data_IF_043582323939
#
_entry.id   IF_043582323939
#
_cell.length_a   1.000
_cell.length_b   1.000
_cell.length_c   1.000
_cell.angle_alpha   90.00
_cell.angle_beta   90.00
_cell.angle_gamma   90.00
#
_symmetry.space_group_name_H-M   'P 1'
#
loop_
_entity.id
_entity.type
_entity.pdbx_description
1 polymer ?
#
# COMPACT_ATOMS: atom_id res chain seq x y z
N UNK A 1 -57.98 40.39 -50.68
CA UNK A 1 -56.01 40.23 -50.77
C UNK A 1 -55.90 39.95 -49.83
N UNK A 2 -56.09 38.93 -48.57
CA UNK A 2 -54.98 39.02 -47.42
C UNK A 2 -54.19 37.48 -47.77
N UNK A 3 -52.79 38.08 -47.75
CA UNK A 3 -52.18 36.53 -47.55
C UNK A 3 -51.50 36.50 -45.98
N UNK A 4 -51.95 35.14 -45.77
CA UNK A 4 -51.65 34.59 -44.46
C UNK A 4 -50.13 33.97 -44.55
N UNK A 5 -48.98 34.42 -43.84
CA UNK A 5 -47.73 33.68 -44.15
C UNK A 5 -47.33 32.83 -43.10
N UNK A 6 -47.57 32.19 -42.91
CA UNK A 6 -47.23 30.97 -41.94
C UNK A 6 -45.90 30.68 -41.68
N UNK A 7 -44.91 31.06 -40.56
CA UNK A 7 -43.75 31.13 -39.96
C UNK A 7 -43.65 29.38 -39.43
N UNK A 8 -43.33 28.69 -40.00
CA UNK A 8 -42.47 27.48 -39.95
C UNK A 8 -40.87 27.57 -38.89
N UNK A 9 -41.94 27.34 -37.81
CA UNK A 9 -40.88 26.88 -36.49
C UNK A 9 -40.04 25.60 -36.45
N UNK A 10 -38.31 26.04 -37.13
CA UNK A 10 -37.56 24.92 -37.34
C UNK A 10 -37.55 24.60 -35.93
N UNK A 11 -38.23 23.49 -35.63
CA UNK A 11 -37.36 22.95 -33.52
C UNK A 11 -35.90 22.07 -34.19
N UNK A 12 -34.93 22.67 -33.92
CA UNK A 12 -33.56 21.73 -33.96
C UNK A 12 -33.46 20.50 -33.15
N UNK A 13 -33.60 19.08 -33.56
CA UNK A 13 -33.57 18.10 -32.43
C UNK A 13 -32.33 17.93 -32.12
N UNK A 14 -31.90 18.90 -30.70
CA UNK A 14 -30.41 18.09 -30.17
C UNK A 14 -30.62 16.72 -29.92
N UNK A 15 -29.59 16.10 -31.73
CA UNK A 15 -28.84 14.65 -31.44
C UNK A 15 -27.93 14.64 -29.61
N UNK A 16 -29.05 13.96 -28.98
CA UNK A 16 -27.94 12.96 -27.75
C UNK A 16 -27.16 12.13 -28.47
N UNK A 17 -25.69 12.69 -28.57
CA UNK A 17 -24.60 12.07 -29.34
C UNK A 17 -24.67 10.23 -28.32
N UNK A 18 -25.47 9.41 -28.91
CA UNK A 18 -24.73 8.15 -27.99
C UNK A 18 -23.20 8.06 -28.11
N UNK A 19 -22.09 8.25 -27.07
CA UNK A 19 -21.22 8.34 -27.11
C UNK A 19 -20.53 6.38 -27.72
N UNK A 20 -19.27 6.41 -28.76
CA UNK A 20 -19.40 5.16 -29.16
C UNK A 20 -19.04 4.58 -27.84
N UNK A 21 -18.88 3.25 -27.48
CA UNK A 21 -18.85 2.35 -26.88
C UNK A 21 -17.02 2.36 -27.05
N UNK A 22 -16.10 3.19 -25.99
CA UNK A 22 -14.66 2.82 -25.49
C UNK A 22 -14.13 1.12 -25.80
N UNK A 23 -13.87 1.14 -27.24
CA UNK A 23 -12.91 0.07 -26.93
C UNK A 23 -12.07 -0.22 -26.41
N UNK A 24 -12.18 -1.72 -25.46
CA UNK A 24 -10.97 -2.07 -23.90
C UNK A 24 -9.70 -2.76 -24.89
N UNK A 25 -8.66 -2.97 -24.41
CA UNK A 25 -7.34 -3.63 -24.35
C UNK A 25 -7.14 -4.34 -23.23
N UNK A 26 -7.39 -5.49 -23.95
CA UNK A 26 -7.34 -6.72 -23.02
C UNK A 26 -5.50 -6.77 -22.42
N UNK A 27 -4.31 -6.74 -23.07
CA UNK A 27 -3.13 -6.20 -22.41
C UNK A 27 -2.75 -5.28 -21.55
N UNK A 28 -3.56 -3.83 -21.94
CA UNK A 28 -3.52 -3.05 -20.61
C UNK A 28 -4.32 -3.38 -19.94
N UNK A 29 -5.50 -3.92 -19.88
CA UNK A 29 -5.84 -4.71 -18.73
C UNK A 29 -5.68 -5.48 -17.94
N UNK A 30 -4.54 -6.60 -18.42
CA UNK A 30 -4.10 -7.60 -17.48
C UNK A 30 -2.77 -6.59 -16.75
N UNK A 31 -1.89 -5.49 -17.51
CA UNK A 31 -1.29 -4.96 -16.84
C UNK A 31 -1.19 -4.22 -15.58
N UNK A 32 -2.85 -3.55 -15.99
CA UNK A 32 -3.39 -3.14 -14.72
C UNK A 32 -4.06 -3.80 -13.80
N UNK A 33 -4.43 -4.63 -13.79
CA UNK A 33 -4.59 -5.82 -12.55
C UNK A 33 -3.61 -6.56 -12.33
N UNK A 34 -2.48 -6.42 -12.92
CA UNK A 34 -1.07 -7.35 -11.91
C UNK A 34 -0.50 -6.40 -11.39
N UNK A 35 -0.53 -5.14 -12.39
CA UNK A 35 0.51 -4.06 -11.46
C UNK A 35 -0.05 -3.63 -9.95
N UNK A 36 0.76 -2.41 -9.68
CA UNK A 36 0.15 -1.40 -8.58
C UNK A 36 -0.50 -0.69 -8.72
N UNK A 37 -1.64 -0.37 -9.89
CA UNK A 37 -2.35 0.65 -9.88
C UNK A 37 -3.67 1.06 -8.68
N UNK A 38 -4.21 -0.61 -8.85
CA UNK A 38 -5.66 -1.02 -8.10
C UNK A 38 -6.09 -2.13 -6.93
N UNK A 39 -4.43 -3.12 -7.53
CA UNK A 39 -5.03 -4.09 -5.68
C UNK A 39 -6.11 -4.99 -5.75
N UNK A 40 -7.02 -4.62 -6.28
CA UNK A 40 -8.60 -4.87 -6.55
C UNK A 40 -8.11 -7.05 -6.52
N UNK A 41 -6.72 -7.60 -7.07
CA UNK A 41 -6.58 -8.82 -7.23
C UNK A 41 -6.15 -8.89 -5.56
N UNK A 42 -6.38 -8.14 -4.67
CA UNK A 42 -6.36 -8.95 -3.10
C UNK A 42 -7.39 -9.57 -2.87
N UNK A 43 -8.87 -8.73 -2.93
CA UNK A 43 -10.30 -9.62 -3.01
C UNK A 43 -10.78 -10.77 -3.72
N UNK A 44 -10.54 -10.03 -5.39
CA UNK A 44 -10.83 -10.89 -6.32
C UNK A 44 -10.75 -12.10 -7.14
N UNK A 45 -9.06 -12.61 -6.54
CA UNK A 45 -8.54 -13.46 -6.36
C UNK A 45 -6.73 -12.89 -7.26
N UNK A 46 -5.92 -13.46 -7.52
CA UNK A 46 -4.68 -13.25 -8.25
C UNK A 46 -5.17 -13.42 -10.31
N UNK A 47 -5.99 -14.34 -10.27
CA UNK A 47 -6.57 -14.48 -11.17
C UNK A 47 -8.00 -14.37 -11.94
N UNK A 48 -8.35 -13.12 -10.83
CA UNK A 48 -9.48 -13.00 -11.02
C UNK A 48 -11.09 -14.01 -10.92
N UNK A 49 -10.46 -15.14 -10.48
CA UNK A 49 -11.24 -16.25 -10.10
C UNK A 49 -12.12 -16.18 -8.50
N UNK A 50 -12.08 -14.65 -8.31
CA UNK A 50 -12.82 -14.54 -6.78
C UNK A 50 -12.16 -14.95 -5.40
N UNK A 51 -12.63 -14.35 -4.53
CA UNK A 51 -12.02 -15.02 -3.13
C UNK A 51 -13.14 -14.32 -1.54
N UNK A 52 -12.36 -13.23 -1.47
CA UNK A 52 -13.32 -12.45 -1.14
C UNK A 52 -14.17 -11.62 -1.81
N UNK A 53 -13.68 -10.63 -2.69
CA UNK A 53 -14.76 -10.52 -3.11
C UNK A 53 -15.26 -11.58 -4.47
N UNK A 54 -16.33 -11.51 -5.60
CA UNK A 54 -16.66 -11.59 -6.51
C UNK A 54 -16.20 -12.13 -7.37
N UNK A 55 -16.15 -13.42 -8.04
CA UNK A 55 -15.35 -13.93 -9.28
C UNK A 55 -15.92 -12.80 -10.63
N UNK A 56 -14.50 -12.31 -11.42
CA UNK A 56 -14.55 -11.82 -12.64
C UNK A 56 -13.61 -12.10 -14.15
N UNK A 57 -13.22 -13.02 -13.66
CA UNK A 57 -12.93 -14.05 -15.01
C UNK A 57 -13.95 -14.92 -15.65
N UNK A 58 -13.82 -14.75 -16.89
CA UNK A 58 -14.80 -15.52 -17.86
C UNK A 58 -16.21 -14.85 -17.73
N UNK A 59 -16.75 -14.07 -16.66
CA UNK A 59 -17.99 -13.35 -16.50
C UNK A 59 -19.02 -12.63 -17.73
N UNK A 60 -18.49 -12.82 -18.82
CA UNK A 60 -18.91 -11.79 -19.79
C UNK A 60 -19.27 -10.21 -19.66
N UNK A 61 -18.53 -9.86 -19.06
CA UNK A 61 -18.60 -8.42 -18.04
C UNK A 61 -19.30 -7.35 -19.24
N UNK A 62 -20.18 -6.57 -18.81
CA UNK A 62 -20.33 -5.45 -19.28
C UNK A 62 -19.74 -4.18 -18.60
N UNK A 63 -18.98 -3.33 -19.81
CA UNK A 63 -18.67 -2.03 -19.16
C UNK A 63 -19.47 -1.19 -18.22
N UNK A 64 -20.86 -1.12 -18.64
CA UNK A 64 -21.63 -0.62 -17.90
C UNK A 64 -21.69 -1.07 -16.82
N UNK A 65 -22.14 -2.27 -16.88
CA UNK A 65 -22.29 -2.94 -15.34
C UNK A 65 -21.14 -3.15 -14.68
N UNK A 66 -20.16 -3.15 -15.07
CA UNK A 66 -18.48 -2.85 -14.40
C UNK A 66 -18.19 -1.76 -13.52
N UNK A 67 -18.67 -0.34 -14.48
CA UNK A 67 -18.60 0.75 -14.23
C UNK A 67 -19.54 1.14 -12.50
N UNK A 68 -21.14 0.96 -13.06
CA UNK A 68 -21.93 0.79 -11.95
C UNK A 68 -21.37 0.23 -10.43
N UNK A 69 -20.71 -1.03 -10.77
CA UNK A 69 -20.05 -2.04 -9.80
C UNK A 69 -19.11 -0.96 -9.32
N UNK A 70 -18.24 -0.82 -9.58
CA UNK A 70 -16.95 0.26 -8.91
C UNK A 70 -17.14 1.74 -8.41
N UNK A 71 -17.96 2.23 -9.35
CA UNK A 71 -18.79 3.48 -8.79
C UNK A 71 -19.63 3.80 -7.40
N UNK A 72 -20.65 2.29 -7.94
CA UNK A 72 -21.76 2.41 -6.19
C UNK A 72 -21.91 0.66 -6.23
N UNK A 73 -20.38 0.67 -5.43
CA UNK A 73 -20.08 -0.92 -4.95
C UNK A 73 -21.84 -1.21 -4.21
N UNK A 74 -22.17 -2.81 -4.62
CA UNK A 74 -23.01 -3.62 -3.32
C UNK A 74 -22.06 -4.12 -1.93
N UNK A 75 -22.13 -4.10 -1.13
CA UNK A 75 -21.64 -5.19 0.14
C UNK A 75 -20.51 -4.20 0.35
N UNK A 76 -19.30 -4.86 0.86
CA UNK A 76 -18.35 -3.76 1.52
C UNK A 76 -16.92 -3.44 0.72
N UNK A 77 -17.53 -3.82 -0.95
CA UNK A 77 -16.30 -3.39 -1.90
C UNK A 77 -16.25 -1.89 -1.98
N UNK A 78 -15.04 -0.73 -1.91
CA UNK A 78 -15.41 0.80 -1.24
C UNK A 78 -15.96 1.31 -3.00
N UNK A 79 -16.26 2.21 -3.19
CA UNK A 79 -16.44 2.94 -4.55
C UNK A 79 -15.46 3.64 -5.17
N UNK A 80 -15.10 3.67 -6.50
CA UNK A 80 -13.83 4.67 -6.91
C UNK A 80 -13.88 5.59 -7.69
N UNK A 81 -13.40 6.40 -7.51
CA UNK A 81 -13.49 7.26 -8.13
C UNK A 81 -13.21 7.43 -9.74
N UNK A 82 -13.94 8.01 -10.72
CA UNK A 82 -12.80 8.39 -12.29
C UNK A 82 -11.31 8.72 -12.23
N UNK A 83 -10.45 9.64 -11.08
CA UNK A 83 -9.25 9.71 -11.08
C UNK A 83 -8.65 8.65 -11.03
N UNK A 84 -9.46 7.55 -10.10
CA UNK A 84 -8.92 6.12 -9.61
C UNK A 84 -8.65 5.15 -10.62
N UNK A 85 -9.62 5.22 -11.74
CA UNK A 85 -10.09 4.25 -12.34
C UNK A 85 -11.02 4.87 -13.29
N UNK A 86 -10.06 5.11 -14.70
CA UNK A 86 -10.92 5.61 -15.82
C UNK A 86 -11.79 5.09 -16.59
N UNK A 87 -12.85 5.54 -17.17
CA UNK A 87 -13.62 4.81 -18.29
C UNK A 87 -12.88 4.00 -19.34
N UNK A 88 -11.64 4.14 -19.38
CA UNK A 88 -10.73 3.36 -20.12
C UNK A 88 -10.12 2.06 -19.46
N UNK A 89 -9.81 2.68 -18.59
CA UNK A 89 -9.08 1.52 -18.05
C UNK A 89 -10.29 0.34 -17.00
N UNK A 90 -11.11 0.56 -17.15
CA UNK A 90 -12.57 0.08 -17.35
C UNK A 90 -13.02 -0.82 -18.34
N UNK A 91 -12.61 -0.27 -18.91
CA UNK A 91 -13.23 -1.10 -20.33
C UNK A 91 -11.65 -2.10 -20.60
N UNK A 92 -10.59 -1.72 -20.64
CA UNK A 92 -9.70 -2.38 -20.71
C UNK A 92 -9.43 -3.58 -19.73
N UNK A 93 -10.27 -3.66 -18.34
CA UNK A 93 -9.70 -4.69 -17.47
C UNK A 93 -11.68 -5.54 -17.68
N UNK A 94 -12.29 -4.92 -18.50
CA UNK A 94 -13.32 -5.89 -19.01
C UNK A 94 -12.88 -6.97 -20.07
N UNK A 95 -12.63 -6.60 -20.88
CA UNK A 95 -11.57 -7.07 -22.31
C UNK A 95 -10.61 -7.94 -21.20
N UNK A 96 -9.84 -8.05 -20.68
CA UNK A 96 -9.49 -8.69 -20.54
C UNK A 96 -9.72 -9.44 -19.19
N UNK A 97 -10.88 -9.54 -18.79
CA UNK A 97 -11.39 -10.54 -17.65
C UNK A 97 -12.45 -11.66 -18.67
N UNK A 98 -12.71 -10.51 -19.35
CA UNK A 98 -13.65 -11.71 -20.86
C UNK A 98 -12.48 -12.52 -21.43
N UNK A 99 -11.59 -12.28 -21.95
CA UNK A 99 -10.37 -13.40 -22.42
C UNK A 99 -10.16 -14.30 -21.22
N UNK A 100 -10.31 -13.93 -20.15
CA UNK A 100 -10.44 -15.50 -19.60
C UNK A 100 -11.11 -16.75 -19.19
N UNK A 101 -10.53 -17.69 -19.01
CA UNK A 101 -11.95 -19.08 -18.61
C UNK A 101 -12.79 -18.54 -17.35
N UNK A 102 -13.49 -18.83 -17.29
CA UNK A 102 -14.13 -19.09 -15.94
C UNK A 102 -13.58 -20.04 -15.31
N UNK A 103 -13.60 -19.91 -14.01
CA UNK A 103 -13.07 -20.70 -12.98
C UNK A 103 -14.10 -21.27 -12.21
N UNK A 104 -13.79 -22.93 -11.98
CA UNK A 104 -14.85 -23.10 -11.01
C UNK A 104 -15.23 -22.90 -9.95
N UNK A 105 -14.20 -22.92 -8.85
CA UNK A 105 -14.17 -22.34 -7.50
C UNK A 105 -13.62 -21.02 -7.49
N UNK A 106 -13.57 -20.17 -6.08
CA UNK A 106 -12.84 -19.22 -5.50
C UNK A 106 -11.78 -19.22 -5.21
N UNK A 107 -10.85 -18.38 -5.31
CA UNK A 107 -9.36 -18.34 -4.92
C UNK A 107 -9.16 -18.47 -3.38
N UNK A 108 -8.26 -18.95 -2.65
CA UNK A 108 -8.17 -18.66 -1.51
C UNK A 108 -7.93 -17.21 -1.17
N UNK A 109 -8.49 -16.71 0.37
CA UNK A 109 -8.53 -15.42 0.89
C UNK A 109 -6.78 -14.98 0.93
N UNK A 110 -6.69 -13.76 0.65
CA UNK A 110 -4.69 -13.59 1.05
C UNK A 110 -4.27 -13.44 2.43
N UNK A 111 -5.78 -13.68 3.83
CA UNK A 111 -5.15 -13.80 4.70
C UNK A 111 -6.62 -14.65 5.34
N UNK A 112 -6.28 -15.94 6.10
CA UNK A 112 -7.07 -16.43 6.87
C UNK A 112 -7.37 -16.02 8.04
N UNK A 113 -8.62 -16.32 8.52
CA UNK A 113 -8.59 -15.82 10.27
C UNK A 113 -8.18 -16.79 10.87
N UNK A 114 -7.05 -16.06 11.72
CA UNK A 114 -6.51 -17.58 12.53
C UNK A 114 -7.30 -18.06 13.30
N UNK A 115 -7.49 -19.21 14.15
CA UNK A 115 -7.54 -20.03 15.40
C UNK A 115 -7.68 -18.91 16.37
N UNK A 116 -9.06 -18.76 16.96
CA UNK A 116 -8.71 -18.16 18.33
C UNK A 116 -8.24 -16.28 18.29
N UNK A 117 -8.31 -16.12 16.89
CA UNK A 117 -8.51 -14.51 16.48
C UNK A 117 -9.68 -13.47 17.29
N UNK A 118 -9.15 -12.72 18.39
CA UNK A 118 -9.90 -11.46 18.77
C UNK A 118 -10.74 -11.16 18.00
N UNK A 119 -11.74 -10.42 18.39
CA UNK A 119 -13.09 -10.34 17.74
C UNK A 119 -12.90 -8.91 16.38
N UNK A 120 -12.05 -7.68 16.89
CA UNK A 120 -11.67 -7.05 15.58
C UNK A 120 -10.77 -7.80 14.65
N UNK A 121 -10.07 -8.71 14.73
CA UNK A 121 -9.14 -9.19 13.76
C UNK A 121 -9.99 -10.03 12.88
N UNK A 122 -11.49 -10.68 13.62
CA UNK A 122 -12.32 -11.48 12.30
C UNK A 122 -12.57 -10.20 11.66
N UNK A 123 -13.43 -9.37 12.21
CA UNK A 123 -14.36 -8.50 11.56
C UNK A 123 -13.14 -7.92 10.64
N UNK A 124 -11.67 -7.30 11.02
CA UNK A 124 -10.93 -6.77 9.24
C UNK A 124 -10.66 -8.00 9.33
N UNK A 125 -10.50 -8.94 9.22
CA UNK A 125 -10.32 -9.81 7.82
C UNK A 125 -11.79 -9.99 7.08
N UNK A 126 -12.77 -10.85 8.06
CA UNK A 126 -13.81 -11.28 6.85
C UNK A 126 -15.16 -11.03 7.11
N UNK A 127 -15.63 -9.96 7.80
CA UNK A 127 -16.64 -8.65 7.22
C UNK A 127 -16.29 -8.01 6.74
N UNK A 128 -14.92 -7.15 7.14
CA UNK A 128 -14.97 -5.87 6.40
C UNK A 128 -14.00 -5.78 5.36
N UNK A 129 -13.27 -6.76 5.37
CA UNK A 129 -11.71 -7.20 4.22
C UNK A 129 -10.30 -6.15 4.81
N UNK A 130 -10.64 -5.46 5.15
CA UNK A 130 -9.63 -4.43 5.34
C UNK A 130 -7.98 -5.16 5.46
N UNK A 131 -7.95 -6.20 6.13
CA UNK A 131 -6.88 -6.85 6.31
C UNK A 131 -6.44 -7.64 4.92
N UNK A 132 -7.59 -7.91 4.10
CA UNK A 132 -6.98 -8.75 2.80
C UNK A 132 -6.15 -7.40 1.88
N UNK A 133 -6.15 -6.07 2.29
CA UNK A 133 -5.50 -5.31 1.89
C UNK A 133 -4.06 -4.87 3.29
N UNK A 134 -4.46 -4.60 3.60
CA UNK A 134 -3.75 -3.72 4.92
C UNK A 134 -2.78 -4.87 5.72
N UNK A 135 -3.40 -5.80 5.42
CA UNK A 135 -2.57 -7.06 6.20
C UNK A 135 -3.31 -7.83 7.60
N UNK A 136 -2.86 -8.62 8.30
CA UNK A 136 -3.70 -9.21 9.16
C UNK A 136 -3.64 -8.23 10.78
N UNK A 137 -2.87 -7.80 10.85
CA UNK A 137 -2.57 -6.96 12.17
C UNK A 137 -2.98 -5.07 11.73
N UNK A 138 -2.99 -4.80 10.37
CA UNK A 138 -3.21 -3.72 9.89
C UNK A 138 -1.82 -2.70 10.01
N UNK A 139 -0.77 -3.20 9.65
CA UNK A 139 0.19 -2.43 9.71
C UNK A 139 0.64 -1.17 8.98
N UNK A 140 -0.09 -0.56 7.94
CA UNK A 140 -0.03 0.52 7.05
C UNK A 140 -0.87 1.52 7.60
N UNK A 141 -2.68 1.44 8.35
CA UNK A 141 -2.85 1.88 9.21
C UNK A 141 -3.04 2.40 10.46
N UNK A 142 -2.20 1.65 10.83
CA UNK A 142 -1.29 1.81 12.28
C UNK A 142 -0.27 2.62 12.50
N UNK A 143 0.48 2.63 11.33
CA UNK A 143 2.16 3.06 10.91
C UNK A 143 1.30 4.83 10.60
N UNK A 144 0.85 4.76 10.23
CA UNK A 144 -0.19 6.34 9.47
C UNK A 144 -1.09 6.85 10.17
N UNK A 145 -1.70 6.08 11.57
CA UNK A 145 -2.09 6.59 12.60
C UNK A 145 -1.16 7.15 13.64
N UNK A 146 -0.08 6.42 13.95
CA UNK A 146 0.62 6.71 15.02
C UNK A 146 1.93 7.47 14.33
N UNK A 147 2.11 8.14 13.04
CA UNK A 147 2.77 8.81 12.58
C UNK A 147 2.10 10.78 12.47
N UNK A 148 0.73 10.34 12.95
CA UNK A 148 -0.22 11.88 13.02
C UNK A 148 -0.57 11.99 14.48
N UNK A 149 -0.24 11.06 15.29
CA UNK A 149 -1.23 11.04 16.52
C UNK A 149 -2.79 10.90 16.79
N UNK A 150 -3.47 9.96 15.73
CA UNK A 150 -4.52 9.60 14.93
C UNK A 150 -5.57 9.45 16.36
N UNK A 151 -6.98 9.89 16.14
CA UNK A 151 -8.16 9.40 16.99
C UNK A 151 -9.02 8.97 15.61
N UNK A 152 -10.41 8.47 16.15
CA UNK A 152 -11.42 7.30 15.61
C UNK A 152 -12.04 8.50 14.69
N UNK A 153 -12.01 10.08 14.70
CA UNK A 153 -12.36 10.79 13.81
C UNK A 153 -11.15 10.40 12.62
N UNK A 154 -10.02 10.50 12.64
CA UNK A 154 -9.25 10.54 11.50
C UNK A 154 -9.32 9.25 10.59
N UNK A 155 -9.99 8.37 11.51
CA UNK A 155 -10.02 6.88 11.04
C UNK A 155 -11.43 6.91 10.05
N UNK A 156 -12.26 7.22 10.25
CA UNK A 156 -13.83 7.13 9.62
C UNK A 156 -13.47 8.29 8.28
N UNK A 157 -12.28 9.51 8.61
CA UNK A 157 -12.08 10.27 7.12
C UNK A 157 -11.00 9.45 6.40
N UNK A 158 -10.66 8.61 6.72
CA UNK A 158 -9.73 7.48 6.00
C UNK A 158 -10.39 6.55 5.56
N UNK A 159 -11.91 5.98 5.94
CA UNK A 159 -12.42 4.92 5.61
C UNK A 159 -13.31 5.52 4.32
N UNK A 160 -14.21 6.90 5.01
CA UNK A 160 -15.12 6.97 4.03
C UNK A 160 -14.82 8.58 3.41
N UNK A 161 -13.89 8.75 3.49
CA UNK A 161 -13.31 10.00 2.18
C UNK A 161 -11.79 9.49 2.19
N UNK A 162 -11.68 8.46 1.48
CA UNK A 162 -10.29 7.79 1.34
C UNK A 162 -9.33 8.55 0.71
N UNK A 163 -10.35 9.25 -0.77
CA UNK A 163 -9.72 9.26 -1.92
C UNK A 163 -9.47 10.91 -1.58
N UNK A 164 -9.68 11.84 -0.74
CA UNK A 164 -9.47 12.97 -0.12
C UNK A 164 -8.49 13.08 0.83
N UNK A 165 -8.88 12.24 1.84
CA UNK A 165 -7.90 12.30 3.30
C UNK A 165 -6.49 11.62 3.14
N UNK A 166 -6.13 10.63 2.28
CA UNK A 166 -5.23 10.00 1.98
C UNK A 166 -3.96 11.07 1.52
N UNK A 167 -4.65 11.99 0.14
CA UNK A 167 -3.57 13.08 -0.04
C UNK A 167 -3.25 14.06 0.66
N UNK A 168 -4.39 14.05 1.44
CA UNK A 168 -4.23 15.40 2.70
C UNK A 168 -2.99 14.79 3.40
N UNK A 169 -3.23 13.60 4.19
CA UNK A 169 -2.12 13.12 5.04
C UNK A 169 -1.12 12.92 4.67
N UNK A 170 -0.34 12.72 3.24
CA UNK A 170 0.56 12.39 2.76
C UNK A 170 1.20 14.20 2.63
N UNK A 171 0.59 15.03 2.26
CA UNK A 171 1.32 15.90 1.89
C UNK A 171 1.17 16.96 3.22
N UNK A 172 0.61 16.28 4.66
CA UNK A 172 0.64 16.80 6.21
C UNK A 172 2.14 15.87 6.66
N UNK A 173 2.46 15.08 5.83
CA UNK A 173 3.51 14.46 6.36
C UNK A 173 4.99 14.94 5.45
N UNK A 174 4.59 15.14 4.30
CA UNK A 174 5.98 15.52 3.11
C UNK A 174 6.22 14.70 2.51
N UNK A 175 5.30 13.43 2.18
CA UNK A 175 5.53 12.17 1.15
C UNK A 175 5.09 12.38 0.16
N UNK A 176 5.88 12.02 -0.37
CA UNK A 176 5.98 11.44 -1.89
C UNK A 176 5.51 9.96 -2.48
N UNK A 177 4.21 9.73 -2.75
CA UNK A 177 4.03 8.45 -3.15
C UNK A 177 4.19 8.05 -4.11
N UNK A 178 4.68 6.88 -3.94
CA UNK A 178 5.28 5.78 -5.68
C UNK A 178 4.12 5.77 -6.56
N UNK A 179 2.77 5.70 -5.94
CA UNK A 179 1.37 5.35 -6.77
C UNK A 179 -0.12 6.44 -6.16
N UNK A 180 -1.08 6.02 -7.35
CA UNK A 180 -2.33 6.94 -7.11
C UNK A 180 -2.60 6.22 -5.55
N UNK A 181 -4.12 6.89 -4.74
CA UNK A 181 -4.91 6.30 -4.20
C UNK A 181 -5.08 4.77 -4.44
N UNK A 182 -5.18 3.91 -3.91
CA UNK A 182 -6.13 2.43 -4.49
C UNK A 182 -7.20 1.65 -3.88
N UNK A 183 -7.50 2.77 -2.52
CA UNK A 183 -8.64 2.17 -1.94
C UNK A 183 -9.68 3.35 -2.35
N UNK A 184 -11.02 2.71 -2.84
CA UNK A 184 -11.98 4.20 -2.72
C UNK A 184 -12.68 4.63 -1.35
N UNK A 185 -13.80 4.79 -1.43
CA UNK A 185 -14.34 5.54 -0.37
C UNK A 185 -15.93 4.71 0.39
N UNK A 186 -16.01 3.62 1.33
CA UNK A 186 -16.90 3.07 2.14
C UNK A 186 -17.62 4.11 2.17
N UNK A 187 -18.85 3.32 2.46
CA UNK A 187 -20.02 3.76 2.45
C UNK A 187 -20.52 3.38 3.62
N UNK A 188 -21.29 5.02 4.53
CA UNK A 188 -21.61 5.12 5.84
C UNK A 188 -23.18 3.84 6.23
N UNK A 189 -23.41 3.71 5.26
CA UNK A 189 -24.60 2.59 5.31
C UNK A 189 -24.08 1.39 5.19
N UNK A 190 -23.32 1.01 4.36
CA UNK A 190 -22.85 -0.83 4.35
C UNK A 190 -21.78 -0.69 5.15
N UNK A 191 -21.32 0.00 5.93
CA UNK A 191 -19.63 0.22 7.00
C UNK A 191 -20.25 0.70 8.20
N UNK A 192 -21.12 0.66 8.74
CA UNK A 192 -21.56 1.37 10.48
C UNK A 192 -20.17 1.59 11.07
N UNK A 193 -20.16 2.88 11.70
CA UNK A 193 -19.31 3.34 13.06
C UNK A 193 -18.97 1.91 13.59
N UNK A 194 -19.92 1.20 14.41
CA UNK A 194 -19.79 0.47 15.54
C UNK A 194 -18.66 -0.45 14.65
N UNK A 195 -18.83 -0.69 13.48
CA UNK A 195 -17.89 -1.61 13.21
C UNK A 195 -16.72 -1.06 13.09
N UNK A 196 -16.51 0.11 12.61
CA UNK A 196 -15.44 0.56 12.59
C UNK A 196 -14.72 0.45 13.81
N UNK A 197 -15.27 1.17 14.69
CA UNK A 197 -14.97 0.82 16.23
C UNK A 197 -14.33 -0.31 17.06
N UNK A 198 -15.17 -1.47 16.32
CA UNK A 198 -14.15 -2.63 16.58
C UNK A 198 -13.16 -2.83 16.11
N UNK A 199 -12.76 -2.37 14.56
CA UNK A 199 -11.46 -2.52 13.41
C UNK A 199 -10.28 -1.35 14.90
N UNK A 200 -10.90 -0.48 14.79
CA UNK A 200 -10.08 0.72 15.74
C UNK A 200 -9.50 0.06 17.20
N UNK A 201 -10.22 -0.25 17.94
CA UNK A 201 -9.92 -1.09 19.15
C UNK A 201 -8.77 -2.07 19.08
N UNK A 202 -9.45 -2.99 17.97
CA UNK A 202 -8.53 -3.61 17.96
C UNK A 202 -7.16 -3.42 17.24
N UNK A 203 -7.24 -2.24 16.03
CA UNK A 203 -5.59 -1.74 16.09
C UNK A 203 -5.16 -1.35 17.24
N UNK A 204 -5.66 -0.11 18.27
CA UNK A 204 -5.20 0.11 18.75
C UNK A 204 -4.81 -0.67 20.31
N UNK A 205 -5.00 -1.89 20.38
CA UNK A 205 -4.83 -2.96 21.46
C UNK A 205 -3.59 -3.59 21.04
N UNK A 206 -3.37 -3.93 19.66
CA UNK A 206 -2.11 -3.77 19.11
C UNK A 206 -1.18 -2.79 19.30
N UNK A 207 -1.12 -2.00 19.41
CA UNK A 207 -0.77 -0.32 19.80
C UNK A 207 -0.16 0.21 18.44
N UNK A 208 0.13 1.58 18.00
CA UNK A 208 -0.03 2.20 17.20
C UNK A 208 1.90 2.34 16.33
N UNK A 209 1.92 2.11 15.31
CA UNK A 209 3.65 1.59 14.62
C UNK A 209 3.68 3.15 14.73
N UNK A 210 4.98 3.43 14.32
CA UNK A 210 6.14 4.97 14.23
C UNK A 210 6.37 4.33 12.83
N UNK A 211 6.13 5.09 12.11
CA UNK A 211 6.58 5.15 10.91
C UNK A 211 8.23 5.09 10.30
N UNK A 212 8.91 4.70 11.15
CA UNK A 212 10.18 4.51 10.58
C UNK A 212 10.50 4.06 9.33
N UNK A 213 11.44 4.56 8.49
CA UNK A 213 11.91 3.98 7.13
C UNK A 213 13.36 4.00 7.16
N UNK A 214 13.61 3.00 6.26
CA UNK A 214 15.03 3.02 6.02
C UNK A 214 15.92 2.85 4.45
N UNK A 215 16.52 3.64 3.72
CA UNK A 215 16.76 3.70 2.21
C UNK A 215 18.22 3.58 2.09
N UNK A 216 18.68 2.57 1.58
CA UNK A 216 20.01 2.87 1.02
C UNK A 216 19.87 3.54 -0.05
N UNK A 217 21.56 4.39 -0.48
CA UNK A 217 21.48 4.47 -2.00
C UNK A 217 22.08 3.43 -3.06
N UNK A 218 22.43 3.86 -4.20
CA UNK A 218 23.52 3.29 -5.12
C UNK A 218 24.44 3.54 -4.39
N UNK A 219 25.12 1.92 -4.55
CA UNK A 219 26.62 1.80 -4.48
C UNK A 219 27.52 2.79 -5.02
N UNK A 220 28.60 3.18 -4.41
CA UNK A 220 29.39 3.90 -5.26
C UNK A 220 31.01 3.59 -4.91
N UNK A 221 31.40 2.98 -5.77
CA UNK A 221 32.63 2.10 -5.71
C UNK A 221 33.80 3.04 -5.73
N UNK A 222 35.20 2.64 -5.65
CA UNK A 222 36.38 2.93 -4.83
C UNK A 222 37.11 2.64 -4.85
N UNK A 223 38.69 2.57 -4.31
CA UNK A 223 39.53 1.66 -3.97
C UNK A 223 39.48 0.38 -3.55
N UNK A 224 38.80 0.90 -2.45
CA UNK A 224 38.42 0.04 -1.28
C UNK A 224 37.21 -0.84 -1.13
N UNK A 225 36.04 -1.04 -2.24
CA UNK A 225 35.35 -1.46 -2.26
C UNK A 225 33.97 -0.33 -3.23
N UNK A 226 33.06 -1.50 -2.64
CA UNK A 226 31.95 -0.18 -2.67
C UNK A 226 30.93 0.07 -1.57
N UNK A 227 30.94 1.61 -1.34
CA UNK A 227 30.03 2.53 -0.41
C UNK A 227 28.90 2.38 -0.47
N UNK A 228 27.93 2.16 0.38
CA UNK A 228 26.60 2.46 0.24
C UNK A 228 25.99 3.69 1.47
N UNK A 229 25.18 4.50 1.03
CA UNK A 229 24.70 5.47 2.20
C UNK A 229 23.60 4.99 2.45
N UNK A 230 23.13 4.71 4.16
CA UNK A 230 21.89 4.26 4.46
C UNK A 230 21.20 5.78 5.36
N UNK A 231 20.24 6.06 5.00
CA UNK A 231 19.26 6.89 5.92
C UNK A 231 18.28 6.16 6.88
N UNK A 232 18.18 5.96 7.70
CA UNK A 232 16.96 5.74 8.46
C UNK A 232 16.26 6.82 9.15
N UNK A 233 14.86 7.10 8.93
CA UNK A 233 14.34 8.29 9.57
C UNK A 233 12.92 8.00 9.95
N UNK A 234 12.43 8.63 10.40
CA UNK A 234 11.24 8.86 11.09
C UNK A 234 9.93 9.81 9.97
N UNK A 235 8.97 9.32 9.67
CA UNK A 235 8.43 10.05 8.83
C UNK A 235 7.15 11.24 9.39
N UNK A 236 7.22 10.80 10.60
CA UNK A 236 5.96 11.34 11.59
C UNK A 236 6.39 12.75 11.53
N UNK A 237 4.92 13.66 11.97
CA UNK A 237 4.54 14.97 12.12
C UNK A 237 5.02 15.13 13.76
N UNK A 238 6.00 16.22 13.50
CA UNK A 238 7.06 17.02 14.58
C UNK A 238 5.58 17.26 15.19
N UNK A 239 6.12 16.70 16.96
CA UNK A 239 5.05 17.57 18.07
C UNK A 239 3.97 16.14 17.97
N UNK A 240 3.27 15.08 17.21
CA UNK A 240 1.88 14.35 17.01
C UNK A 240 2.78 13.06 16.55
N UNK A 241 3.07 12.59 16.17
CA UNK A 241 3.94 11.64 15.83
C UNK A 241 4.58 10.40 16.70
N UNK A 242 4.57 9.30 16.72
CA UNK A 242 5.12 8.23 17.65
C UNK A 242 6.69 8.83 17.38
N UNK A 243 7.58 8.65 18.80
CA UNK A 243 8.97 8.56 18.53
C UNK A 243 9.27 7.25 18.60
N UNK A 244 10.26 6.48 18.25
CA UNK A 244 10.79 5.35 18.22
C UNK A 244 12.12 5.24 19.10
N UNK A 245 12.36 4.11 20.07
CA UNK A 245 13.07 3.94 20.79
C UNK A 245 13.81 2.51 21.12
N UNK A 246 15.01 2.59 21.39
CA UNK A 246 16.04 1.08 21.39
C UNK A 246 16.19 0.25 20.23
N UNK A 247 16.70 1.50 19.27
CA UNK A 247 16.95 0.99 17.48
C UNK A 247 17.92 -0.06 17.66
N UNK A 248 17.48 -0.83 16.48
CA UNK A 248 18.33 -2.04 15.84
C UNK A 248 18.75 -1.62 14.58
N UNK A 249 19.51 -0.85 13.60
CA UNK A 249 19.65 -1.17 12.23
C UNK A 249 20.44 -2.40 12.39
N UNK A 250 19.98 -3.58 11.36
CA UNK A 250 21.10 -4.61 10.81
C UNK A 250 21.23 -4.78 9.82
N UNK A 251 22.11 -4.36 9.15
CA UNK A 251 22.92 -4.90 6.97
C UNK A 251 23.34 -5.72 7.28
N UNK A 252 22.20 -7.20 6.34
CA UNK A 252 23.19 -8.02 6.45
C UNK A 252 23.64 -8.15 4.90
N UNK A 253 24.95 -8.85 5.05
CA UNK A 253 25.81 -8.68 4.30
C UNK A 253 25.78 -9.52 2.94
N UNK A 254 26.12 -9.44 1.93
CA UNK A 254 26.59 -10.13 0.54
C UNK A 254 27.30 -11.64 1.52
N UNK A 255 27.29 -12.37 0.84
CA UNK A 255 28.17 -13.43 0.65
C UNK A 255 29.67 -13.32 0.20
N UNK A 256 30.63 -13.96 0.91
CA UNK A 256 32.09 -13.61 0.77
C UNK A 256 32.26 -12.12 0.43
N UNK A 257 31.38 -10.73 0.91
CA UNK A 257 31.92 -9.69 1.25
C UNK A 257 32.09 -9.61 3.04
N UNK A 258 32.78 -8.58 2.94
CA UNK A 258 33.47 -7.79 4.19
C UNK A 258 33.10 -6.56 4.75
N UNK A 259 33.14 -6.04 6.19
CA UNK A 259 32.94 -4.41 5.99
C UNK A 259 34.41 -4.16 6.48
N UNK A 260 34.85 -2.79 5.35
CA UNK A 260 35.76 -2.35 5.33
C UNK A 260 35.88 -1.31 6.25
N UNK A 261 35.13 -0.22 5.73
CA UNK A 261 35.17 0.97 6.49
C UNK A 261 33.47 0.94 7.08
N UNK A 262 33.11 2.23 8.00
CA UNK A 262 31.70 2.21 8.27
C UNK A 262 32.24 3.90 9.04
N UNK A 263 30.75 4.73 8.92
CA UNK A 263 30.51 5.80 10.14
C UNK A 263 29.04 5.77 10.40
N UNK A 264 28.71 6.55 11.60
CA UNK A 264 27.56 6.39 12.14
C UNK A 264 27.19 5.96 13.19
N UNK A 265 27.23 6.77 14.56
CA UNK A 265 26.89 6.39 16.00
C UNK A 265 26.58 5.46 16.43
N UNK A 266 26.96 4.23 17.83
CA UNK A 266 26.40 3.31 17.94
C UNK A 266 27.01 1.69 17.11
N UNK A 267 27.88 1.92 16.28
CA UNK A 267 28.57 1.08 15.83
C UNK A 267 28.88 -0.37 16.41
N UNK A 268 28.03 -1.85 16.50
CA UNK A 268 28.12 -2.61 17.29
C UNK A 268 29.08 -3.57 17.01
N UNK A 269 29.78 -3.53 15.26
CA UNK A 269 30.43 -4.61 14.77
C UNK A 269 29.40 -5.70 14.13
N UNK A 270 30.21 -6.56 12.98
CA UNK A 270 29.77 -7.24 12.19
C UNK A 270 29.14 -8.65 13.32
N UNK A 271 28.21 -9.42 13.45
CA UNK A 271 27.37 -10.24 14.34
C UNK A 271 26.91 -10.64 13.21
N UNK A 272 26.30 -12.67 14.21
CA UNK A 272 25.67 -12.91 13.34
C UNK A 272 24.39 -12.92 13.67
N UNK A 273 23.26 -12.81 11.97
CA UNK A 273 21.89 -12.45 12.31
C UNK A 273 21.04 -13.76 11.91
N UNK A 274 20.38 -14.49 12.98
CA UNK A 274 19.66 -15.32 12.77
C UNK A 274 18.45 -15.07 12.16
N UNK A 275 17.86 -13.96 11.80
CA UNK A 275 16.75 -14.52 11.08
C UNK A 275 17.57 -14.00 9.34
N UNK A 276 18.13 -13.33 9.21
CA UNK A 276 18.68 -13.46 8.05
C UNK A 276 19.78 -14.73 7.38
N UNK A 277 20.22 -15.19 8.22
CA UNK A 277 21.34 -16.46 8.41
C UNK A 277 22.31 -15.93 7.61
N UNK A 278 22.65 -14.22 8.05
CA UNK A 278 23.88 -14.32 7.27
C UNK A 278 24.98 -13.15 8.22
N UNK A 279 26.08 -12.88 8.04
CA UNK A 279 26.65 -11.62 9.19
C UNK A 279 26.02 -10.41 8.68
N UNK A 280 25.78 -9.55 9.73
CA UNK A 280 25.39 -8.36 9.44
C UNK A 280 26.20 -7.40 10.62
N UNK A 281 26.44 -5.80 9.58
CA UNK A 281 26.66 -5.10 10.05
C UNK A 281 25.62 -3.83 11.04
N UNK A 282 25.54 -4.10 12.67
CA UNK A 282 24.65 -3.99 13.34
C UNK A 282 25.34 -2.32 13.86
N UNK A 283 24.23 -1.23 13.91
CA UNK A 283 24.01 0.00 14.93
C UNK A 283 23.47 -0.06 15.59
N UNK A 284 23.12 0.47 16.60
CA UNK A 284 22.16 1.29 18.07
C UNK A 284 22.03 2.53 17.53
N UNK A 285 20.75 2.64 18.09
CA UNK A 285 20.20 3.69 18.34
C UNK A 285 19.03 4.03 19.57
N UNK A 286 19.33 4.97 20.51
CA UNK A 286 18.41 5.33 21.83
C UNK A 286 17.15 5.84 21.34
N UNK A 287 16.96 6.59 20.56
CA UNK A 287 15.94 6.69 19.84
C UNK A 287 16.25 7.52 18.39
N UNK A 288 14.77 8.16 17.86
CA UNK A 288 14.37 8.96 16.63
C UNK A 288 13.11 9.42 16.57
N UNK A 289 13.02 10.39 16.70
CA UNK A 289 12.01 11.19 17.09
C UNK A 289 11.32 11.81 15.69
N UNK A 290 9.96 12.07 15.48
CA UNK A 290 9.47 12.69 14.23
C UNK A 290 9.90 13.50 13.80
N UNK A 291 10.47 13.56 12.24
CA UNK A 291 11.51 14.19 11.24
C UNK A 291 12.76 14.76 11.68
N UNK A 292 13.34 13.76 12.80
CA UNK A 292 14.28 13.04 12.35
C UNK A 292 14.87 11.81 11.84
N UNK A 293 16.50 12.33 11.24
CA UNK A 293 16.92 11.12 10.74
C UNK A 293 18.03 11.05 11.35
N UNK A 294 18.87 9.49 11.01
CA UNK A 294 20.41 9.15 11.10
C UNK A 294 20.83 8.60 9.57
N UNK A 295 22.34 9.14 9.56
CA UNK A 295 22.86 8.81 8.63
C UNK A 295 24.02 7.46 8.78
N UNK A 296 24.06 6.88 8.02
CA UNK A 296 25.09 5.46 8.18
C UNK A 296 26.10 5.62 6.66
N UNK A 297 27.29 5.35 6.98
CA UNK A 297 27.40 4.76 5.48
C UNK A 297 28.85 3.46 5.73
N UNK A 298 28.50 2.45 4.75
CA UNK A 298 29.05 1.35 4.81
C UNK A 298 29.82 1.01 3.33
N UNK A 299 30.80 0.47 3.69
CA UNK A 299 32.10 0.53 2.18
C UNK A 299 32.38 -1.51 2.76
N UNK A 300 31.93 -1.85 1.67
CA UNK A 300 31.91 -3.31 1.81
C UNK A 300 33.22 -3.90 0.04
N UNK A 301 33.95 -4.29 0.83
CA UNK A 301 35.14 -5.17 0.04
C UNK A 301 34.72 -5.46 -1.79
N UNK A 302 33.62 -5.93 -1.66
CA UNK A 302 32.50 -6.01 -3.11
C UNK A 302 31.31 -5.47 -3.04
N UNK A 303 30.82 -5.41 -4.20
CA UNK A 303 29.02 -4.94 -4.09
C UNK A 303 28.63 -6.76 -4.40
N UNK A 304 27.27 -6.04 -3.53
CA UNK A 304 26.20 -7.69 -3.71
C UNK A 304 25.40 -7.18 -5.23
N UNK A 305 25.19 -8.49 -6.30
CA UNK A 305 24.38 -8.22 -6.71
C UNK A 305 23.00 -9.00 -7.07
N UNK A 306 21.95 -8.89 -7.87
CA UNK A 306 21.23 -9.93 -7.71
C UNK A 306 20.27 -10.09 -6.48
N UNK A 307 20.30 -11.19 -6.48
CA UNK A 307 19.59 -11.93 -5.04
C UNK A 307 20.43 -11.37 -3.58
N UNK A 308 22.09 -11.06 -3.98
CA UNK A 308 22.51 -11.12 -3.23
C UNK A 308 22.82 -9.41 -2.89
N UNK A 309 21.91 -8.71 -3.32
CA UNK A 309 22.08 -7.27 -2.83
C UNK A 309 21.81 -6.99 -1.49
N UNK A 310 22.76 -5.75 -0.81
CA UNK A 310 22.30 -5.12 0.58
C UNK A 310 20.85 -5.13 1.10
N UNK A 311 20.56 -5.82 2.23
CA UNK A 311 19.62 -5.73 2.66
C UNK A 311 20.04 -5.34 3.78
N UNK A 312 18.39 -5.10 4.52
CA UNK A 312 18.06 -4.85 6.19
C UNK A 312 17.32 -4.47 6.85
N UNK A 313 17.21 -4.22 8.32
CA UNK A 313 16.22 -4.13 9.35
C UNK A 313 15.86 -3.33 9.81
N UNK A 314 15.52 -2.17 10.35
CA UNK A 314 15.35 -1.35 11.37
C UNK A 314 14.50 -1.56 12.54
N UNK A 315 14.90 -2.44 13.59
CA UNK A 315 13.78 -2.71 15.07
C UNK A 315 13.92 -1.66 15.60
N UNK A 316 12.74 -1.75 16.44
CA UNK A 316 12.59 -0.81 17.50
C UNK A 316 11.91 -1.13 18.90
N UNK A 317 12.16 -1.37 19.96
CA UNK A 317 11.24 -1.39 21.04
C UNK A 317 9.93 -1.20 21.40
N UNK A 318 10.33 0.48 21.84
CA UNK A 318 9.39 1.35 21.67
C UNK A 318 8.60 2.30 20.66
N UNK A 319 7.31 2.31 20.42
CA UNK A 319 6.49 2.03 21.93
C UNK A 319 5.89 0.67 21.72
N UNK A 320 5.79 0.33 22.74
CA UNK A 320 5.72 -1.72 22.84
C UNK A 320 4.42 -1.90 22.36
N UNK A 321 4.55 -2.72 20.91
CA UNK A 321 3.22 -3.24 20.62
C UNK A 321 2.82 -4.63 21.21
N UNK A 322 1.62 -5.15 21.37
CA UNK A 322 1.19 -6.66 21.91
C UNK A 322 2.09 -7.61 20.85
N UNK A 323 2.44 -7.12 20.09
CA UNK A 323 3.26 -8.21 18.70
C UNK A 323 4.43 -8.66 19.38
N UNK A 324 4.86 -7.51 20.18
CA UNK A 324 6.85 -7.92 20.32
C UNK A 324 7.17 -6.37 19.95
N UNK A 325 8.61 -6.42 19.79
CA UNK A 325 9.10 -5.18 19.01
C UNK A 325 8.91 -5.36 17.51
N UNK A 326 8.50 -3.96 17.11
CA UNK A 326 8.42 -3.56 15.88
C UNK A 326 9.80 -3.26 14.63
N UNK A 327 9.36 -3.92 13.38
CA UNK A 327 10.67 -3.67 12.78
C UNK A 327 9.76 -2.88 11.19
N UNK A 328 10.95 -2.37 10.11
CA UNK A 328 10.78 -2.16 9.05
C UNK A 328 11.79 -2.71 8.05
N UNK A 329 11.56 -2.96 6.77
CA UNK A 329 12.33 -3.35 6.23
C UNK A 329 13.16 -2.27 5.55
N UNK A 330 14.39 -2.21 5.17
CA UNK A 330 15.58 -1.32 4.50
C UNK A 330 15.18 -1.51 3.34
N UNK A 331 14.59 0.21 2.05
CA UNK A 331 14.67 -0.37 1.39
C UNK A 331 15.57 -0.80 0.51
N UNK A 332 16.05 -1.48 -0.51
CA UNK A 332 17.14 -2.10 -1.33
C UNK A 332 18.02 -0.69 -1.96
N UNK A 333 19.15 -1.09 -2.00
CA UNK A 333 19.77 0.17 -3.44
C UNK A 333 18.81 0.19 -4.62
N UNK A 334 18.85 1.37 -5.56
CA UNK A 334 18.43 1.53 -6.33
C UNK A 334 19.13 0.54 -7.57
N UNK A 335 18.36 -0.31 -8.34
CA UNK A 335 18.84 -0.76 -9.40
C UNK A 335 19.42 0.55 -10.69
N UNK A 336 21.09 0.28 -10.56
CA UNK A 336 21.42 1.07 -11.72
C UNK A 336 20.63 1.21 -12.92
N UNK A 337 19.97 1.87 -13.51
CA UNK A 337 19.93 1.64 -15.14
C UNK A 337 20.61 1.43 -16.04
N UNK A 338 20.71 -0.03 -16.10
CA UNK A 338 22.03 0.01 -17.74
C UNK A 338 21.35 0.66 -19.12
#
# INVERSE_FOLDING_TARGET
>A
MNAILVALLLVTLTQTGTRAPVPGDAQAGKALWEGAATQCKNCHGVKGEGAFGPDLAGRQLSVPHFRQAVRKPWGIMPAFTEQQLSDQEIANLVAYFNSLPALPQPGPWRFEVPSGAPQGQQVALATVGCAQCHGPTLNGPRANAGAVGADFEWLKKMVYEHTTSMPQHWNLLQATPAVRVRMGNYSRTRLPESVLQEVWRFANDLGLRVPVTGQLSAGTPGADGVTYTLTVENGGLAGKGLTAEDLTVSLALPPGSSVVKTTGNGYQGVRRDEQAKADAAVWRLPRIAPKEHQTYTITLSRAGSGSDTLRGTVRWMKPALKTGPDEANIAPPPQQSQ
#
